data_IF_184481828065
#
_entry.id   IF_184481828065
#
_cell.length_a   1.000
_cell.length_b   1.000
_cell.length_c   1.000
_cell.angle_alpha   90.00
_cell.angle_beta   90.00
_cell.angle_gamma   90.00
#
_symmetry.space_group_name_H-M   'P 1'
#
loop_
_entity.id
_entity.type
_entity.pdbx_description
1 polymer ?
#
# COMPACT_ATOMS: atom_id res chain seq x y z
N UNK A 1 41.26 43.93 -53.82
CA UNK A 1 41.38 44.76 -55.28
C UNK A 1 42.71 45.42 -54.38
N UNK A 2 43.75 45.35 -55.21
CA UNK A 2 45.25 46.15 -54.95
C UNK A 2 45.67 47.11 -55.72
N UNK A 3 46.12 48.28 -54.92
CA UNK A 3 46.28 49.32 -55.15
C UNK A 3 47.94 49.78 -56.24
N UNK A 4 47.94 50.06 -57.03
CA UNK A 4 48.46 50.02 -57.69
C UNK A 4 50.03 51.78 -57.66
N UNK A 5 49.20 52.13 -56.85
CA UNK A 5 49.77 53.67 -56.64
C UNK A 5 50.79 53.30 -54.93
N UNK A 6 51.18 52.07 -54.72
CA UNK A 6 51.25 51.79 -53.45
C UNK A 6 51.89 50.91 -53.53
N UNK A 7 53.63 50.38 -52.36
CA UNK A 7 54.14 48.96 -52.73
C UNK A 7 53.43 48.25 -52.17
N UNK A 8 53.11 46.54 -52.95
CA UNK A 8 52.40 45.92 -52.48
C UNK A 8 52.90 44.38 -52.09
N UNK A 9 52.98 44.12 -51.46
CA UNK A 9 52.93 42.23 -51.07
C UNK A 9 51.98 41.21 -51.14
N UNK A 10 51.97 40.59 -51.98
CA UNK A 10 50.92 39.59 -52.59
C UNK A 10 50.63 38.06 -52.53
N UNK A 11 50.38 37.55 -51.84
CA UNK A 11 50.02 36.11 -51.79
C UNK A 11 49.34 35.50 -53.17
N UNK A 12 50.36 34.44 -54.25
CA UNK A 12 49.69 34.19 -55.19
C UNK A 12 49.29 32.53 -55.37
N UNK A 13 49.64 31.88 -54.59
CA UNK A 13 49.39 30.46 -54.17
C UNK A 13 50.85 29.67 -53.50
N UNK A 14 49.86 28.48 -53.57
CA UNK A 14 50.69 27.56 -52.72
C UNK A 14 51.76 27.07 -54.18
N UNK A 15 52.75 25.93 -53.89
CA UNK A 15 53.28 25.65 -55.41
C UNK A 15 52.34 24.44 -55.80
N UNK A 16 51.76 24.43 -57.22
CA UNK A 16 50.91 23.75 -58.14
C UNK A 16 49.59 24.35 -57.59
N UNK A 17 48.93 24.95 -56.93
CA UNK A 17 47.30 25.46 -56.61
C UNK A 17 47.58 26.32 -57.90
N UNK A 18 47.20 26.53 -59.13
CA UNK A 18 46.56 27.01 -60.09
C UNK A 18 45.18 27.30 -60.60
N UNK A 19 44.66 28.61 -61.04
CA UNK A 19 43.70 28.68 -61.41
C UNK A 19 42.07 29.13 -60.29
N UNK A 20 42.92 28.76 -58.71
CA UNK A 20 41.95 28.68 -57.65
C UNK A 20 41.94 30.22 -57.49
N UNK A 21 43.18 31.34 -57.63
CA UNK A 21 42.72 32.85 -56.76
C UNK A 21 42.89 33.48 -58.15
N UNK A 22 41.92 34.19 -57.66
CA UNK A 22 41.88 35.83 -58.26
C UNK A 22 42.27 36.94 -57.55
N UNK A 23 43.32 37.54 -58.62
CA UNK A 23 44.07 38.64 -58.03
C UNK A 23 43.68 40.12 -58.97
N UNK A 24 42.83 41.09 -58.68
CA UNK A 24 41.99 41.86 -58.63
C UNK A 24 43.20 43.42 -58.82
N UNK A 25 43.59 44.02 -59.56
CA UNK A 25 44.21 45.33 -59.38
C UNK A 25 43.43 46.82 -59.95
N UNK A 26 43.05 47.29 -59.37
CA UNK A 26 43.06 48.48 -59.67
C UNK A 26 43.88 49.42 -60.65
N UNK A 27 43.39 49.23 -61.90
CA UNK A 27 44.68 50.03 -63.07
C UNK A 27 44.13 51.85 -63.72
N UNK A 28 43.15 52.16 -62.42
CA UNK A 28 42.20 53.77 -62.75
C UNK A 28 43.43 54.70 -63.38
N UNK A 29 44.77 54.64 -62.17
CA UNK A 29 45.79 55.51 -61.80
C UNK A 29 46.73 55.43 -63.44
N UNK A 30 46.92 53.95 -64.35
CA UNK A 30 47.72 53.89 -64.98
C UNK A 30 46.38 54.50 -66.82
N UNK A 31 45.32 54.80 -66.18
CA UNK A 31 44.32 55.03 -67.30
C UNK A 31 43.25 56.39 -67.30
N UNK A 32 44.65 57.21 -67.02
CA UNK A 32 44.29 58.94 -67.07
C UNK A 32 43.34 59.21 -67.86
N UNK A 33 42.75 58.80 -69.22
CA UNK A 33 41.99 59.13 -70.83
C UNK A 33 43.06 59.70 -71.40
N UNK A 34 44.17 60.48 -71.14
CA UNK A 34 45.00 60.57 -71.88
C UNK A 34 45.47 59.81 -73.31
N UNK A 35 45.60 58.44 -72.96
CA UNK A 35 46.04 57.31 -74.02
C UNK A 35 44.94 56.60 -74.37
N UNK A 36 43.60 56.87 -74.54
CA UNK A 36 42.59 56.22 -74.82
C UNK A 36 43.06 54.66 -76.20
N UNK A 37 42.66 53.72 -75.54
CA UNK A 37 42.68 52.63 -76.30
C UNK A 37 43.69 51.86 -75.90
N UNK A 38 44.63 52.39 -74.78
CA UNK A 38 46.19 51.38 -74.39
C UNK A 38 45.78 50.34 -74.16
N UNK A 39 46.88 49.18 -74.41
CA UNK A 39 46.85 47.78 -74.12
C UNK A 39 47.41 47.82 -72.27
N UNK A 40 46.94 47.16 -72.01
CA UNK A 40 47.26 46.56 -70.52
C UNK A 40 48.06 45.06 -70.50
N UNK A 41 49.16 45.28 -70.30
CA UNK A 41 49.80 43.69 -69.72
C UNK A 41 50.79 43.55 -68.80
N UNK A 42 50.20 42.50 -67.45
CA UNK A 42 50.97 42.05 -66.13
C UNK A 42 52.09 41.62 -66.68
N UNK A 43 53.30 41.98 -66.25
CA UNK A 43 54.37 40.85 -66.21
C UNK A 43 54.64 40.68 -64.96
N UNK A 44 55.24 38.92 -65.47
CA UNK A 44 55.80 38.11 -64.05
C UNK A 44 56.98 38.03 -64.29
N UNK A 45 57.72 38.27 -63.41
CA UNK A 45 59.20 37.70 -62.59
C UNK A 45 58.60 36.79 -61.59
N UNK A 46 59.54 35.80 -62.44
CA UNK A 46 59.13 34.35 -61.43
C UNK A 46 60.41 34.70 -60.25
N UNK A 47 60.43 33.79 -59.30
CA UNK A 47 61.49 33.59 -58.13
C UNK A 47 63.16 33.02 -59.02
N UNK A 48 62.79 32.25 -60.37
CA UNK A 48 64.00 31.63 -60.82
C UNK A 48 64.56 33.28 -61.90
N UNK A 49 63.82 34.71 -61.67
CA UNK A 49 64.04 35.28 -62.35
C UNK A 49 63.40 35.56 -64.10
N UNK A 50 62.88 34.79 -64.39
CA UNK A 50 62.53 34.90 -65.62
C UNK A 50 61.24 35.63 -66.24
N UNK A 51 61.24 36.41 -66.37
CA UNK A 51 60.01 37.49 -66.79
C UNK A 51 59.13 36.93 -68.14
N UNK A 52 57.29 37.05 -68.01
CA UNK A 52 57.03 36.80 -68.89
C UNK A 52 55.91 37.32 -68.63
N UNK A 53 54.69 38.19 -69.81
CA UNK A 53 53.40 38.41 -69.80
C UNK A 53 52.74 37.17 -68.69
N UNK A 54 51.94 37.81 -68.19
CA UNK A 54 51.10 36.78 -67.28
C UNK A 54 49.35 36.89 -68.69
N UNK A 55 48.72 35.85 -68.43
CA UNK A 55 47.27 36.51 -69.41
C UNK A 55 46.59 36.86 -67.69
N UNK A 56 46.12 38.14 -68.44
CA UNK A 56 44.86 38.43 -67.50
C UNK A 56 43.97 39.09 -68.05
N UNK A 57 42.21 39.20 -67.14
CA UNK A 57 41.08 40.03 -68.28
C UNK A 57 40.99 41.12 -67.48
N UNK A 58 40.39 42.23 -68.47
CA UNK A 58 40.26 43.25 -68.10
C UNK A 58 38.49 43.95 -67.88
N UNK A 59 37.76 44.19 -66.94
CA UNK A 59 36.27 44.82 -67.43
C UNK A 59 36.52 46.10 -65.89
N UNK A 60 35.66 47.11 -66.18
CA UNK A 60 35.31 48.19 -65.57
C UNK A 60 36.46 49.01 -64.73
N UNK A 61 37.72 49.16 -65.45
CA UNK A 61 38.62 49.50 -64.58
C UNK A 61 39.76 48.60 -63.52
N UNK A 62 39.67 47.65 -63.60
CA UNK A 62 39.53 46.14 -62.79
C UNK A 62 40.85 45.37 -64.29
N UNK A 63 41.79 45.30 -63.46
CA UNK A 63 42.86 44.03 -64.36
C UNK A 63 42.57 43.35 -63.43
N UNK A 64 42.28 41.75 -63.70
CA UNK A 64 42.44 40.71 -63.14
C UNK A 64 43.39 39.48 -63.81
N UNK A 65 44.15 39.06 -62.74
CA UNK A 65 44.86 37.97 -63.06
C UNK A 65 44.33 36.73 -62.23
N UNK A 66 44.78 35.62 -63.19
CA UNK A 66 44.36 34.24 -62.05
C UNK A 66 46.03 33.41 -62.63
N UNK A 67 46.56 33.47 -61.37
CA UNK A 67 48.04 32.64 -61.72
C UNK A 67 47.78 31.09 -62.02
N UNK A 68 48.42 30.56 -62.95
CA UNK A 68 48.60 29.19 -63.42
C UNK A 68 49.29 28.72 -63.02
N UNK A 69 49.41 27.45 -63.74
CA UNK A 69 50.81 26.26 -62.97
C UNK A 69 52.31 26.31 -63.07
N UNK A 70 52.52 27.34 -64.15
CA UNK A 70 53.71 28.15 -64.58
C UNK A 70 54.17 29.55 -63.63
N UNK A 71 52.98 29.90 -62.50
CA UNK A 71 53.33 31.39 -62.34
C UNK A 71 53.16 30.49 -60.89
N UNK A 72 52.87 29.44 -60.36
CA UNK A 72 53.37 29.09 -59.05
C UNK A 72 54.09 28.30 -59.11
N UNK A 73 54.67 27.35 -60.04
CA UNK A 73 55.63 26.84 -60.51
C UNK A 73 57.10 26.38 -58.76
N UNK A 74 57.51 27.50 -58.99
CA UNK A 74 58.50 27.85 -57.60
C UNK A 74 58.51 28.42 -57.01
N UNK A 75 58.72 27.93 -55.51
CA UNK A 75 58.55 28.76 -54.19
C UNK A 75 59.46 29.79 -54.03
N UNK A 76 58.87 30.97 -53.43
CA UNK A 76 59.99 31.89 -53.17
C UNK A 76 59.00 33.28 -53.47
N UNK A 77 59.87 34.51 -53.21
CA UNK A 77 59.19 35.89 -53.91
C UNK A 77 59.37 36.45 -55.51
N UNK A 78 58.55 36.58 -56.08
CA UNK A 78 58.52 36.87 -57.90
C UNK A 78 58.26 38.06 -57.75
N UNK A 79 58.13 39.19 -58.56
CA UNK A 79 57.41 40.58 -58.50
C UNK A 79 56.56 40.59 -60.20
N UNK A 80 55.66 41.24 -59.40
CA UNK A 80 54.97 41.85 -61.00
C UNK A 80 54.90 43.06 -61.42
N UNK A 81 54.38 43.63 -62.32
CA UNK A 81 54.64 44.96 -62.98
C UNK A 81 53.28 45.56 -63.96
N UNK A 82 51.82 45.93 -63.67
CA UNK A 82 51.21 46.20 -64.89
C UNK A 82 51.97 47.65 -65.49
N UNK A 83 51.99 47.06 -67.00
CA UNK A 83 52.73 48.27 -67.96
C UNK A 83 51.12 48.64 -68.96
N UNK A 84 51.36 50.11 -69.03
CA UNK A 84 50.75 50.04 -70.14
C UNK A 84 51.36 50.91 -71.45
N UNK A 85 50.71 50.53 -72.26
CA UNK A 85 51.52 50.77 -73.80
C UNK A 85 50.33 51.30 -75.13
N UNK A 86 51.10 52.54 -75.31
CA UNK A 86 49.67 53.00 -76.10
C UNK A 86 51.05 53.75 -77.44
N UNK A 87 51.05 53.37 -78.47
CA UNK A 87 51.76 53.55 -79.50
C UNK A 87 53.37 53.03 -79.00
N UNK A 88 54.26 54.09 -79.15
CA UNK A 88 55.86 53.87 -78.58
C UNK A 88 55.88 54.44 -77.02
N UNK A 89 54.44 54.44 -76.52
CA UNK A 89 55.02 55.24 -74.59
C UNK A 89 54.55 53.46 -73.97
N UNK A 90 55.49 53.88 -73.08
CA UNK A 90 55.02 52.72 -72.06
C UNK A 90 54.93 53.28 -70.48
N UNK A 91 53.99 52.94 -69.82
CA UNK A 91 53.72 53.56 -68.55
C UNK A 91 53.96 52.11 -67.75
N UNK A 92 54.43 52.61 -66.27
CA UNK A 92 54.72 50.93 -65.64
C UNK A 92 53.99 51.39 -63.99
N UNK A 93 53.54 50.71 -63.28
CA UNK A 93 52.84 50.49 -62.05
C UNK A 93 54.16 50.27 -61.17
N UNK A 94 53.87 50.90 -59.86
CA UNK A 94 54.95 50.22 -59.00
C UNK A 94 54.88 48.70 -58.75
N UNK A 95 56.20 48.60 -58.45
CA UNK A 95 56.75 46.98 -58.12
C UNK A 95 56.00 46.01 -57.36
N UNK A 96 55.23 45.00 -57.62
CA UNK A 96 54.38 43.95 -56.42
C UNK A 96 55.55 43.09 -56.40
N UNK A 97 55.48 42.69 -55.05
CA UNK A 97 55.87 41.79 -54.29
C UNK A 97 55.06 40.32 -54.77
N UNK A 98 55.00 38.91 -55.19
CA UNK A 98 54.47 38.35 -55.30
C UNK A 98 55.36 36.81 -54.39
N UNK A 99 54.51 36.05 -53.28
CA UNK A 99 54.82 35.20 -52.97
C UNK A 99 53.83 33.90 -53.31
N UNK A 100 55.14 32.75 -53.31
CA UNK A 100 54.70 31.47 -53.25
C UNK A 100 55.36 30.96 -52.53
N UNK A 101 53.86 29.85 -51.89
CA UNK A 101 54.33 28.96 -50.44
C UNK A 101 54.95 27.53 -51.34
N UNK A 102 55.23 26.53 -50.35
CA UNK A 102 55.45 25.42 -50.77
C UNK A 102 53.81 24.95 -50.17
N UNK A 103 53.05 23.45 -50.33
CA UNK A 103 52.20 23.03 -50.80
C UNK A 103 52.62 22.06 -49.48
N UNK A 104 51.50 21.38 -48.65
CA UNK A 104 51.85 20.06 -47.95
C UNK A 104 52.59 18.99 -48.54
N UNK A 105 51.66 18.63 -50.06
CA UNK A 105 52.61 18.20 -50.79
C UNK A 105 52.68 18.49 -52.31
N UNK A 106 53.74 17.97 -53.22
CA UNK A 106 53.91 18.31 -54.26
C UNK A 106 52.82 17.96 -55.42
N UNK A 107 52.52 19.20 -56.71
CA UNK A 107 51.97 18.81 -57.85
C UNK A 107 50.14 19.44 -57.46
N UNK A 108 49.74 18.70 -58.33
CA UNK A 108 48.17 19.34 -58.92
C UNK A 108 47.01 18.00 -57.05
N UNK A 109 47.09 18.16 -56.43
CA UNK A 109 45.88 17.30 -55.46
C UNK A 109 44.97 16.81 -56.41
N UNK A 110 44.65 15.48 -56.88
CA UNK A 110 43.87 15.46 -57.43
C UNK A 110 42.58 15.39 -55.84
N UNK A 111 41.41 15.45 -56.06
CA UNK A 111 40.46 15.45 -54.73
C UNK A 111 40.32 13.93 -54.46
N UNK A 112 40.74 13.94 -52.99
CA UNK A 112 40.63 12.63 -52.74
C UNK A 112 40.07 11.27 -52.92
N UNK A 113 40.53 9.96 -53.92
CA UNK A 113 39.97 9.40 -53.97
C UNK A 113 39.71 8.49 -53.04
N UNK A 114 38.51 7.40 -52.83
CA UNK A 114 37.77 7.42 -51.48
C UNK A 114 37.54 6.24 -50.69
N UNK A 115 38.25 6.36 -49.38
CA UNK A 115 38.09 5.50 -48.23
C UNK A 115 36.79 5.76 -47.82
N UNK A 116 36.60 7.26 -48.09
CA UNK A 116 35.43 7.69 -47.32
C UNK A 116 34.13 7.04 -47.71
N UNK A 117 33.90 6.80 -49.21
CA UNK A 117 32.76 6.55 -49.76
C UNK A 117 32.69 4.94 -49.48
N UNK A 118 33.63 4.51 -49.41
CA UNK A 118 33.21 2.47 -48.96
C UNK A 118 32.91 2.98 -47.30
N UNK A 119 33.82 3.62 -47.03
CA UNK A 119 33.22 3.57 -45.15
C UNK A 119 31.71 3.79 -45.42
N UNK A 120 30.86 4.98 -45.66
CA UNK A 120 29.77 5.01 -46.11
C UNK A 120 28.58 4.34 -46.56
N UNK A 121 29.18 3.55 -47.25
CA UNK A 121 28.01 2.59 -47.90
C UNK A 121 27.95 0.98 -46.84
N UNK A 122 29.58 0.82 -46.09
CA UNK A 122 29.45 0.29 -45.35
C UNK A 122 28.36 0.22 -43.99
N UNK A 123 28.55 1.41 -43.47
CA UNK A 123 27.29 2.18 -42.20
C UNK A 123 26.01 2.12 -43.06
N UNK A 124 26.03 2.37 -44.39
CA UNK A 124 24.22 2.42 -44.92
C UNK A 124 23.84 1.14 -44.66
N UNK A 125 24.42 0.06 -45.57
CA UNK A 125 23.67 -1.17 -45.40
C UNK A 125 24.04 -1.88 -43.94
N UNK A 126 24.93 -1.22 -43.03
CA UNK A 126 24.42 -2.41 -41.88
C UNK A 126 23.41 -1.45 -40.88
N UNK A 127 22.90 0.30 -41.61
CA UNK A 127 21.56 0.57 -40.65
C UNK A 127 20.28 0.09 -41.81
N UNK A 128 20.69 -0.81 -42.85
CA UNK A 128 19.25 -1.06 -43.75
C UNK A 128 18.98 -2.80 -43.10
N UNK A 129 19.58 -3.41 -42.98
CA UNK A 129 19.17 -4.75 -42.08
C UNK A 129 18.98 -4.16 -40.69
N UNK A 130 18.97 -3.15 -40.27
CA UNK A 130 18.02 -3.38 -38.82
C UNK A 130 16.84 -3.26 -38.86
N UNK A 131 15.65 -4.26 -38.61
CA UNK A 131 14.31 -4.59 -38.69
C UNK A 131 13.99 -3.57 -37.44
N UNK A 132 13.71 -2.17 -37.25
CA UNK A 132 13.52 -1.37 -36.27
C UNK A 132 11.35 -2.02 -35.69
N UNK A 133 11.04 -2.33 -36.31
CA UNK A 133 9.83 -3.19 -36.39
C UNK A 133 9.86 -4.31 -35.14
N UNK A 134 10.85 -5.40 -35.86
CA UNK A 134 11.37 -6.38 -34.85
C UNK A 134 11.91 -5.73 -33.80
N UNK A 135 12.40 -4.60 -33.30
CA UNK A 135 13.28 -4.52 -32.21
C UNK A 135 12.08 -3.95 -31.50
N UNK A 136 11.25 -3.51 -31.77
CA UNK A 136 9.91 -2.55 -31.35
C UNK A 136 8.74 -3.71 -30.77
N UNK A 137 8.87 -4.55 -31.81
CA UNK A 137 8.20 -5.94 -31.28
C UNK A 137 8.52 -6.22 -30.14
N UNK A 138 10.03 -6.52 -29.81
CA UNK A 138 10.82 -7.22 -28.91
C UNK A 138 10.67 -6.61 -27.71
N UNK A 139 10.76 -5.50 -28.11
CA UNK A 139 10.60 -3.69 -26.71
C UNK A 139 9.10 -4.09 -25.83
N UNK A 140 8.44 -4.61 -26.90
CA UNK A 140 6.88 -4.43 -26.13
C UNK A 140 6.50 -5.70 -25.60
N UNK A 141 7.28 -6.96 -26.41
CA UNK A 141 6.90 -7.82 -25.65
C UNK A 141 7.98 -8.29 -24.33
N UNK A 142 9.15 -7.68 -23.87
CA UNK A 142 9.91 -7.54 -22.78
C UNK A 142 9.30 -7.08 -21.77
N UNK A 143 8.27 -5.86 -22.46
CA UNK A 143 7.54 -4.79 -21.52
C UNK A 143 6.58 -5.13 -20.87
N UNK A 144 5.69 -6.26 -22.28
CA UNK A 144 4.35 -6.94 -21.11
C UNK A 144 4.99 -7.93 -20.47
N UNK A 145 6.20 -8.71 -20.72
CA UNK A 145 6.96 -9.79 -19.70
C UNK A 145 7.21 -9.24 -18.14
N UNK A 146 7.90 -7.99 -17.95
CA UNK A 146 7.88 -7.65 -17.28
C UNK A 146 7.10 -7.03 -16.47
N UNK A 147 5.60 -6.46 -16.57
CA UNK A 147 4.26 -6.19 -15.93
C UNK A 147 4.16 -7.53 -15.55
N UNK A 148 4.21 -8.67 -16.23
CA UNK A 148 3.72 -9.69 -15.80
C UNK A 148 3.85 -10.27 -14.58
N UNK A 149 4.81 -10.09 -14.94
CA UNK A 149 6.30 -10.89 -13.51
C UNK A 149 5.80 -9.71 -12.47
N UNK A 150 5.96 -8.21 -12.69
CA UNK A 150 5.69 -7.58 -11.64
C UNK A 150 4.47 -7.91 -10.70
N UNK A 151 3.13 -8.07 -11.74
CA UNK A 151 1.61 -8.62 -11.33
C UNK A 151 2.33 -9.75 -10.75
N UNK A 152 2.75 -10.65 -10.80
CA UNK A 152 2.35 -12.33 -9.89
C UNK A 152 3.90 -11.91 -8.90
N UNK A 153 4.29 -11.02 -8.98
CA UNK A 153 5.52 -10.43 -7.71
C UNK A 153 4.61 -9.91 -6.78
N UNK A 154 3.45 -9.07 -6.70
CA UNK A 154 2.86 -8.15 -5.82
C UNK A 154 1.86 -9.22 -5.15
N UNK A 155 1.30 -10.05 -6.17
CA UNK A 155 0.34 -11.10 -5.54
C UNK A 155 0.77 -12.28 -4.80
N UNK A 156 2.19 -12.87 -5.24
CA UNK A 156 2.64 -13.35 -4.11
C UNK A 156 3.36 -12.89 -3.12
N UNK A 157 3.56 -11.64 -2.95
CA UNK A 157 3.78 -10.76 -1.65
C UNK A 157 2.67 -10.63 -0.97
N UNK A 158 1.66 -10.46 -1.94
CA UNK A 158 0.77 -10.11 -0.67
C UNK A 158 -0.15 -11.40 -0.40
N UNK A 159 -0.16 -12.81 -0.55
CA UNK A 159 -0.30 -14.22 -0.52
C UNK A 159 0.53 -14.66 0.93
N UNK A 160 2.02 -14.02 0.96
CA UNK A 160 2.97 -14.28 1.90
C UNK A 160 2.72 -13.79 2.99
N UNK A 161 2.90 -11.98 3.04
CA UNK A 161 1.83 -11.15 4.30
C UNK A 161 0.58 -11.75 4.85
N UNK A 162 -0.06 -12.49 3.86
CA UNK A 162 -1.50 -13.15 4.70
C UNK A 162 -1.16 -14.14 5.40
N UNK A 163 -0.48 -15.08 4.54
CA UNK A 163 -0.03 -16.36 5.16
C UNK A 163 0.90 -16.25 6.45
N UNK A 164 1.81 -15.37 6.34
CA UNK A 164 2.48 -15.15 7.58
C UNK A 164 1.85 -15.12 8.71
N UNK A 165 0.76 -13.74 8.70
CA UNK A 165 0.00 -13.41 9.51
C UNK A 165 -1.22 -14.44 10.31
N UNK A 166 -0.75 -15.17 9.36
CA UNK A 166 -2.45 -16.41 9.53
C UNK A 166 -1.26 -17.19 10.96
N UNK A 167 -0.22 -17.53 10.27
CA UNK A 167 1.00 -18.15 10.92
C UNK A 167 1.26 -17.72 12.52
N UNK A 168 1.44 -16.57 12.35
CA UNK A 168 1.88 -15.34 13.65
C UNK A 168 0.62 -15.74 14.58
N UNK A 169 -0.59 -15.24 13.85
CA UNK A 169 -2.06 -15.47 14.63
C UNK A 169 -1.98 -16.98 15.50
N UNK A 170 -1.72 -17.91 14.73
CA UNK A 170 -1.69 -19.04 15.20
C UNK A 170 -0.37 -19.74 16.00
N UNK A 171 0.61 -19.12 16.38
CA UNK A 171 1.25 -19.58 17.25
C UNK A 171 1.77 -18.46 18.07
N UNK A 172 1.82 -17.02 17.96
CA UNK A 172 1.56 -16.26 19.08
C UNK A 172 0.63 -15.43 18.87
N UNK A 173 -0.44 -15.46 19.30
CA UNK A 173 -1.76 -14.92 19.15
C UNK A 173 -1.73 -13.56 19.84
N UNK A 174 -1.23 -12.28 19.03
CA UNK A 174 -0.53 -11.19 19.50
C UNK A 174 -1.76 -9.94 19.19
N UNK A 175 -3.24 -10.37 18.18
CA UNK A 175 -3.84 -9.70 17.98
C UNK A 175 -4.88 -10.08 16.72
N UNK A 176 -5.96 -10.88 17.86
CA UNK A 176 -7.15 -11.45 17.74
C UNK A 176 -8.01 -11.08 18.99
N UNK A 177 -8.89 -10.41 19.08
CA UNK A 177 -9.66 -9.98 20.11
C UNK A 177 -10.45 -10.59 21.04
N UNK A 178 -8.99 -11.32 22.39
CA UNK A 178 -9.73 -12.03 23.11
C UNK A 178 -10.42 -10.70 24.45
N UNK A 179 -11.92 -11.59 23.95
CA UNK A 179 -12.38 -12.40 24.35
C UNK A 179 -11.88 -12.48 26.03
N UNK A 180 -12.59 -11.46 26.53
CA UNK A 180 -12.15 -10.92 27.68
C UNK A 180 -11.04 -12.20 28.57
N UNK A 181 -9.83 -12.11 28.47
CA UNK A 181 -9.03 -12.58 29.05
C UNK A 181 -9.89 -12.64 30.81
N UNK A 182 -10.31 -13.86 31.08
CA UNK A 182 -11.09 -14.09 32.51
C UNK A 182 -10.96 -13.30 33.66
N UNK A 183 -9.32 -12.41 33.45
CA UNK A 183 -8.96 -11.03 34.16
C UNK A 183 -10.00 -9.98 34.10
N UNK A 184 -10.67 -9.80 33.09
CA UNK A 184 -11.96 -8.50 33.54
C UNK A 184 -12.91 -9.09 33.69
N UNK A 185 -12.85 -8.66 35.20
CA UNK A 185 -14.39 -8.84 36.31
C UNK A 185 -15.97 -9.03 35.47
N UNK A 186 -16.26 -9.90 35.38
CA UNK A 186 -18.27 -10.12 35.44
C UNK A 186 -18.93 -10.14 36.07
N UNK A 187 -20.13 -8.75 35.79
CA UNK A 187 -21.07 -9.06 37.09
C UNK A 187 -23.16 -9.29 36.41
N UNK A 188 -23.42 -9.48 37.08
CA UNK A 188 -25.02 -9.63 36.82
C UNK A 188 -26.48 -8.99 37.58
N UNK A 189 -27.03 -8.67 36.73
CA UNK A 189 -28.04 -8.10 37.23
C UNK A 189 -29.45 -9.11 37.01
N UNK A 190 -30.16 -9.44 37.51
CA UNK A 190 -31.13 -10.24 37.27
C UNK A 190 -32.64 -9.29 38.06
N UNK A 191 -33.53 -9.43 37.31
CA UNK A 191 -34.33 -8.27 37.37
C UNK A 191 -35.71 -9.02 37.64
N UNK A 192 -36.60 -9.37 38.83
CA UNK A 192 -37.75 -9.57 39.10
C UNK A 192 -39.14 -8.12 38.70
N UNK A 193 -38.65 -7.23 38.72
CA UNK A 193 -39.06 -6.05 38.34
C UNK A 193 -39.00 -4.63 38.15
N UNK A 194 -39.38 -4.26 37.54
CA UNK A 194 -38.96 -2.43 36.99
C UNK A 194 -39.89 -1.64 36.88
N UNK A 195 -39.74 -0.81 37.69
CA UNK A 195 -41.28 0.45 37.88
C UNK A 195 -40.93 1.90 37.64
N UNK A 196 -41.39 3.15 37.16
CA UNK A 196 -41.10 3.82 36.31
C UNK A 196 -40.15 4.97 37.64
N UNK A 197 -38.90 5.05 37.51
CA UNK A 197 -38.29 6.12 38.66
C UNK A 197 -37.25 4.66 38.97
N UNK A 198 -37.14 3.62 38.85
CA UNK A 198 -36.71 2.84 39.18
C UNK A 198 -34.97 3.57 38.24
N UNK A 199 -33.78 2.61 38.76
CA UNK A 199 -32.49 3.16 38.23
C UNK A 199 -31.98 2.46 38.98
N UNK A 200 -30.67 2.16 37.82
CA UNK A 200 -29.48 1.45 37.71
C UNK A 200 -27.85 2.14 37.91
N UNK A 201 -27.23 1.71 38.76
CA UNK A 201 -25.91 2.68 38.65
C UNK A 201 -24.64 1.61 38.57
N UNK A 202 -24.47 1.88 37.57
CA UNK A 202 -22.71 1.14 36.70
C UNK A 202 -21.85 2.12 36.84
N UNK A 203 -20.69 1.65 37.03
CA UNK A 203 -19.70 2.83 37.71
C UNK A 203 -20.13 4.41 37.93
N UNK A 204 -20.01 5.56 36.70
CA UNK A 204 -20.36 6.83 37.06
C UNK A 204 -21.84 7.10 36.71
N UNK A 205 -22.52 5.76 35.47
CA UNK A 205 -23.59 6.34 34.79
C UNK A 205 -24.73 5.23 35.81
N UNK A 206 -25.72 6.59 35.59
CA UNK A 206 -27.02 6.19 36.05
C UNK A 206 -27.80 6.00 34.94
N UNK A 207 -28.80 4.78 34.59
CA UNK A 207 -29.51 4.42 33.98
C UNK A 207 -31.44 4.60 34.97
N UNK A 208 -32.20 5.59 34.48
CA UNK A 208 -33.17 5.71 34.77
C UNK A 208 -34.02 5.29 33.92
N UNK A 209 -35.06 4.47 34.19
CA UNK A 209 -36.58 3.73 33.75
C UNK A 209 -37.73 4.77 33.87
N UNK A 210 -37.90 4.98 32.86
CA UNK A 210 -39.29 6.15 32.77
C UNK A 210 -40.16 5.45 31.97
N UNK A 211 -41.48 6.10 31.95
CA UNK A 211 -42.31 5.89 31.01
C UNK A 211 -42.73 6.95 30.31
N UNK A 212 -41.95 7.83 29.96
CA UNK A 212 -41.94 8.65 28.80
C UNK A 212 -40.18 9.38 28.87
N UNK A 213 -39.67 9.66 27.63
CA UNK A 213 -38.37 10.10 27.83
C UNK A 213 -38.16 11.50 27.74
N UNK A 214 -37.08 11.87 28.19
CA UNK A 214 -36.99 13.29 28.50
C UNK A 214 -35.36 13.90 28.33
N UNK A 215 -35.16 15.31 29.10
CA UNK A 215 -33.66 15.34 28.65
C UNK A 215 -32.92 15.30 29.60
N UNK A 216 -32.01 14.29 29.80
CA UNK A 216 -31.19 13.55 30.96
C UNK A 216 -30.15 14.62 31.06
N UNK A 217 -29.81 14.21 32.11
CA UNK A 217 -28.73 15.16 32.94
C UNK A 217 -27.21 14.32 32.34
N UNK A 218 -26.26 15.67 32.31
CA UNK A 218 -24.83 14.09 32.09
C UNK A 218 -24.91 13.35 33.03
N UNK A 219 -24.01 11.91 32.25
CA UNK A 219 -23.56 10.87 33.04
C UNK A 219 -25.13 9.53 33.26
N UNK A 220 -26.49 10.42 32.99
CA UNK A 220 -27.83 10.02 33.44
C UNK A 220 -28.03 9.45 31.69
N UNK A 221 -28.69 8.56 31.60
CA UNK A 221 -29.75 7.93 30.62
C UNK A 221 -30.81 7.25 31.30
N UNK A 222 -32.04 7.42 30.42
CA UNK A 222 -33.10 7.25 30.53
C UNK A 222 -33.22 6.03 29.30
N UNK A 223 -34.59 5.07 29.95
CA UNK A 223 -34.64 3.95 28.94
C UNK A 223 -36.07 3.50 29.41
N UNK A 224 -36.77 3.73 27.93
CA UNK A 224 -38.26 3.16 28.49
C UNK A 224 -38.43 2.25 28.81
N UNK A 225 -39.45 2.27 29.41
CA UNK A 225 -39.58 0.65 30.30
C UNK A 225 -41.12 0.21 28.75
N UNK A 226 -40.80 -0.97 28.61
CA UNK A 226 -41.25 -1.73 27.69
C UNK A 226 -42.64 -2.46 28.08
N UNK A 227 -43.38 -3.17 27.06
CA UNK A 227 -44.84 -4.15 27.07
C UNK A 227 -44.06 -5.19 28.04
N UNK A 228 -43.08 -5.65 28.35
CA UNK A 228 -42.19 -6.74 28.79
C UNK A 228 -41.13 -6.70 29.68
N UNK A 229 -40.92 -7.33 30.91
CA UNK A 229 -39.67 -7.34 31.96
C UNK A 229 -38.31 -7.57 30.52
N UNK A 230 -38.59 -8.28 30.08
CA UNK A 230 -37.98 -9.03 29.10
C UNK A 230 -37.29 -7.67 28.13
N UNK A 231 -38.22 -7.45 27.13
CA UNK A 231 -37.65 -6.27 26.25
C UNK A 231 -37.45 -4.63 26.99
N UNK A 232 -37.66 -4.50 28.22
CA UNK A 232 -37.22 -3.58 29.07
C UNK A 232 -36.09 -3.52 29.37
N UNK A 233 -35.52 -4.96 29.72
CA UNK A 233 -33.73 -5.55 30.17
C UNK A 233 -33.00 -5.54 29.00
N UNK A 234 -33.54 -5.81 27.57
CA UNK A 234 -32.97 -5.82 26.30
C UNK A 234 -32.89 -4.27 25.95
N UNK A 235 -33.49 -3.34 25.93
CA UNK A 235 -33.19 -1.87 25.89
C UNK A 235 -32.26 -1.22 26.85
N UNK A 236 -32.34 -1.71 27.91
CA UNK A 236 -31.16 -1.64 29.11
C UNK A 236 -29.93 -2.14 28.68
N UNK A 237 -29.79 -3.26 27.87
CA UNK A 237 -28.23 -3.57 27.67
C UNK A 237 -28.15 -3.01 26.12
N UNK A 238 -28.96 -2.52 25.14
CA UNK A 238 -28.54 -1.63 24.30
C UNK A 238 -28.34 -0.18 24.60
N UNK A 239 -28.54 0.38 26.08
CA UNK A 239 -28.44 1.73 26.60
C UNK A 239 -26.87 1.35 27.03
N UNK A 240 -26.89 0.36 27.05
CA UNK A 240 -25.21 0.30 28.14
C UNK A 240 -24.33 0.15 27.23
N UNK A 241 -25.07 -0.71 26.10
CA UNK A 241 -23.81 -0.65 24.76
C UNK A 241 -23.59 0.42 23.78
N UNK A 242 -24.22 1.89 24.06
CA UNK A 242 -24.32 2.76 23.22
C UNK A 242 -25.29 2.76 21.69
N UNK A 243 -26.31 1.85 21.97
CA UNK A 243 -26.86 1.91 20.66
C UNK A 243 -27.89 3.03 20.44
N UNK A 244 -27.97 3.62 19.41
CA UNK A 244 -28.51 4.90 18.81
C UNK A 244 -30.34 4.82 18.30
N UNK A 245 -31.29 4.48 19.57
CA UNK A 245 -32.52 4.13 18.98
C UNK A 245 -33.10 5.42 20.37
N UNK A 246 -33.08 6.58 19.44
CA UNK A 246 -33.75 7.75 19.95
C UNK A 246 -35.49 7.36 20.59
N UNK A 247 -35.91 6.74 20.31
CA UNK A 247 -37.63 6.12 20.86
C UNK A 247 -37.98 5.61 21.45
N UNK A 248 -36.61 4.89 22.12
CA UNK A 248 -36.65 4.09 23.71
C UNK A 248 -35.69 4.58 24.57
N UNK A 249 -34.50 5.00 23.84
CA UNK A 249 -33.44 5.55 24.90
C UNK A 249 -32.86 6.94 24.62
N UNK A 250 -33.10 7.51 25.75
CA UNK A 250 -32.37 8.88 25.63
C UNK A 250 -31.41 9.28 26.38
N UNK A 251 -29.32 9.78 25.95
CA UNK A 251 -28.64 9.86 26.85
C UNK A 251 -28.31 11.47 26.85
N UNK A 252 -27.94 11.41 28.09
CA UNK A 252 -27.42 12.39 28.65
C UNK A 252 -26.08 13.15 27.69
N UNK A 253 -26.06 14.02 27.86
CA UNK A 253 -24.96 15.13 27.47
C UNK A 253 -23.21 14.29 28.01
N UNK A 254 -22.98 14.34 26.77
CA UNK A 254 -21.79 13.48 26.87
C UNK A 254 -21.52 11.27 27.31
N UNK A 255 -22.44 11.18 26.58
CA UNK A 255 -22.56 9.84 26.71
C UNK A 255 -22.59 9.29 25.62
N UNK A 256 -22.20 8.54 24.96
CA UNK A 256 -22.42 7.43 24.01
C UNK A 256 -22.84 5.90 24.41
N UNK A 257 -21.95 5.37 25.00
CA UNK A 257 -21.78 4.29 25.83
C UNK A 257 -21.25 4.00 26.96
N UNK A 258 -21.34 2.94 27.53
CA UNK A 258 -20.68 2.70 28.97
C UNK A 258 -19.12 2.58 29.25
N UNK A 259 -18.61 3.53 29.59
CA UNK A 259 -16.89 3.74 29.54
C UNK A 259 -16.49 2.74 30.50
N UNK A 260 -17.16 2.06 31.33
CA UNK A 260 -16.62 1.25 32.39
C UNK A 260 -16.33 -0.13 31.93
N UNK A 261 -17.71 -0.54 31.17
CA UNK A 261 -18.08 -1.91 30.63
C UNK A 261 -19.06 -2.05 29.45
N UNK A 262 -19.22 -3.01 29.47
CA UNK A 262 -20.13 -3.51 28.60
C UNK A 262 -21.52 -4.59 29.08
N UNK A 263 -22.80 -4.25 28.24
CA UNK A 263 -23.26 -5.41 28.93
C UNK A 263 -24.71 -5.93 28.06
N UNK A 264 -25.21 -7.39 28.48
CA UNK A 264 -25.86 -8.06 27.20
C UNK A 264 -26.81 -8.53 27.70
N UNK A 265 -28.28 -8.42 27.71
CA UNK A 265 -29.64 -9.20 27.78
C UNK A 265 -28.98 -11.14 27.86
N UNK A 266 -29.26 -11.50 28.67
CA UNK A 266 -29.76 -13.35 28.06
C UNK A 266 -30.03 -13.52 29.36
N UNK A 267 -31.64 -14.63 28.85
CA UNK A 267 -32.77 -15.41 29.51
C UNK A 267 -31.83 -17.36 29.95
N UNK A 268 -30.55 -17.09 29.41
CA UNK A 268 -29.97 -18.43 29.76
C UNK A 268 -28.88 -18.34 31.28
N UNK A 269 -29.19 -19.70 31.00
CA UNK A 269 -27.83 -20.08 32.62
C UNK A 269 -26.78 -19.46 32.40
N UNK A 270 -25.69 -18.83 33.41
CA UNK A 270 -24.38 -18.55 33.41
C UNK A 270 -23.28 -18.36 34.69
N UNK A 271 -22.09 -18.42 34.48
CA UNK A 271 -21.33 -17.99 36.26
C UNK A 271 -20.85 -17.12 36.27
N UNK A 272 -20.70 -16.85 37.10
CA UNK A 272 -19.73 -15.33 37.22
C UNK A 272 -19.36 -16.08 39.31
N UNK A 273 -17.85 -16.29 38.78
CA UNK A 273 -16.83 -16.78 39.85
C UNK A 273 -17.45 -18.13 39.89
N UNK A 274 -17.74 -18.49 41.12
CA UNK A 274 -18.44 -19.79 41.46
C UNK A 274 -19.65 -19.79 41.91
N UNK A 275 -20.70 -18.26 41.60
CA UNK A 275 -22.10 -18.15 41.69
C UNK A 275 -22.55 -18.79 40.47
N UNK A 276 -23.80 -19.59 40.53
CA UNK A 276 -24.64 -20.20 39.16
C UNK A 276 -25.58 -19.23 39.02
N UNK A 277 -25.65 -18.24 37.89
CA UNK A 277 -27.26 -17.56 38.16
C UNK A 277 -28.01 -18.34 37.36
N UNK A 278 -29.10 -18.08 37.67
CA UNK A 278 -30.48 -19.59 37.12
C UNK A 278 -31.02 -18.41 36.00
N UNK A 279 -31.58 -19.06 34.78
CA UNK A 279 -32.66 -18.73 33.93
C UNK A 279 -33.46 -17.76 34.31
N UNK A 280 -33.96 -16.42 33.42
CA UNK A 280 -34.18 -15.20 34.02
C UNK A 280 -34.15 -13.82 33.51
N UNK A 281 -34.71 -12.94 33.70
CA UNK A 281 -34.53 -11.73 32.69
C UNK A 281 -33.06 -10.81 33.45
N UNK A 282 -31.70 -11.42 32.71
CA UNK A 282 -30.50 -10.94 33.49
C UNK A 282 -29.61 -10.18 32.16
N UNK A 283 -28.81 -8.97 32.86
CA UNK A 283 -28.21 -8.68 32.36
C UNK A 283 -26.74 -9.25 32.47
N UNK A 284 -25.72 -9.65 31.92
CA UNK A 284 -24.64 -9.94 32.01
C UNK A 284 -23.54 -9.11 31.58
N UNK A 285 -22.62 -8.52 32.55
CA UNK A 285 -21.95 -7.43 32.24
C UNK A 285 -20.77 -7.60 32.71
N UNK A 286 -19.56 -7.19 31.87
CA UNK A 286 -18.48 -7.14 31.23
C UNK A 286 -17.93 -5.83 31.36
N UNK A 287 -16.73 -5.72 32.33
CA UNK A 287 -15.95 -5.06 32.52
C UNK A 287 -14.99 -4.45 31.07
N UNK A 288 -14.79 -3.18 30.69
CA UNK A 288 -13.59 -3.14 29.84
C UNK A 288 -12.16 -2.76 30.05
N UNK A 289 -11.88 -2.78 31.04
CA UNK A 289 -10.38 -2.87 31.90
C UNK A 289 -9.66 -4.11 32.03
N UNK A 290 -8.98 -4.34 31.50
CA UNK A 290 -8.32 -5.81 32.28
C UNK A 290 -7.29 -5.26 32.96
N UNK A 291 -6.93 -6.41 33.71
CA UNK A 291 -6.52 -6.08 35.14
C UNK A 291 -6.95 -5.00 36.10
N UNK A 292 -7.92 -4.50 35.66
CA UNK A 292 -8.40 -3.33 36.79
C UNK A 292 -8.79 -3.68 38.08
N UNK A 293 -7.91 -3.12 39.28
CA UNK A 293 -8.52 -3.33 40.62
C UNK A 293 -9.65 -2.58 41.31
N UNK A 294 -9.32 -1.75 40.87
CA UNK A 294 -10.66 -0.74 41.78
C UNK A 294 -12.20 -1.18 41.38
N UNK A 295 -12.63 -1.22 42.82
CA UNK A 295 -14.57 -1.89 42.38
C UNK A 295 -15.20 -1.25 41.74
N UNK A 296 -15.90 -1.73 40.49
CA UNK A 296 -16.76 -0.59 39.81
C UNK A 296 -18.43 -0.74 40.53
N UNK A 297 -18.73 0.54 40.91
CA UNK A 297 -20.36 0.63 41.23
C UNK A 297 -21.45 -0.07 40.58
N UNK A 298 -21.90 -1.10 41.47
CA UNK A 298 -23.16 -1.66 40.10
C UNK A 298 -24.42 -2.06 41.36
N UNK A 299 -25.19 -1.14 41.18
CA UNK A 299 -26.57 -1.03 42.17
C UNK A 299 -27.77 -1.03 41.43
N UNK A 300 -29.08 -1.36 42.04
CA UNK A 300 -29.97 -1.17 41.33
C UNK A 300 -31.25 -0.90 42.50
N UNK A 301 -32.43 0.40 42.35
CA UNK A 301 -33.59 -0.01 43.04
C UNK A 301 -34.30 -0.41 42.66
N UNK A 302 -34.06 -1.02 41.17
CA UNK A 302 -35.43 -2.06 40.97
C UNK A 302 -35.26 -3.35 41.41
N UNK A 303 -36.23 -4.28 42.08
CA UNK A 303 -36.12 -5.29 42.39
C UNK A 303 -35.66 -5.97 41.48
N UNK A 304 -34.30 -6.56 42.32
CA UNK A 304 -33.41 -7.26 41.48
C UNK A 304 -32.74 -7.69 42.56
N UNK A 305 -31.72 -9.53 41.87
CA UNK A 305 -30.79 -9.87 42.17
C UNK A 305 -29.22 -9.78 41.82
N UNK A 306 -28.43 -8.74 42.25
CA UNK A 306 -27.31 -8.10 41.79
C UNK A 306 -25.81 -9.12 42.17
N UNK A 307 -25.13 -9.79 41.25
CA UNK A 307 -24.03 -10.29 41.57
C UNK A 307 -22.60 -8.81 41.34
N UNK A 308 -22.14 -8.95 42.31
CA UNK A 308 -21.03 -7.58 41.74
C UNK A 308 -19.95 -8.24 41.02
N UNK A 309 -19.31 -7.10 40.06
CA UNK A 309 -17.90 -7.28 39.34
C UNK A 309 -16.92 -7.99 40.41
N UNK A 310 -16.94 -9.36 39.38
CA UNK A 310 -15.96 -10.28 40.48
C UNK A 310 -15.26 -10.90 39.29
N UNK A 311 -13.76 -11.66 39.35
CA UNK A 311 -12.86 -11.50 38.94
C UNK A 311 -13.01 -13.42 38.59
N UNK A 312 -13.02 -14.63 37.87
CA UNK A 312 -13.48 -15.32 37.82
C UNK A 312 -12.23 -16.00 36.86
N UNK A 313 -11.67 -17.36 37.49
CA UNK A 313 -10.67 -17.85 36.75
C UNK A 313 -11.47 -19.30 36.01
N UNK A 314 -12.33 -19.37 36.22
CA UNK A 314 -12.77 -20.67 35.91
C UNK A 314 -14.36 -20.68 35.27
N UNK A 315 -14.80 -21.19 35.14
CA UNK A 315 -16.92 -21.43 34.81
C UNK A 315 -17.23 -22.85 35.69
N UNK A 316 -17.32 -22.98 36.64
CA UNK A 316 -18.22 -23.92 37.15
C UNK A 316 -19.29 -24.42 37.04
N UNK A 317 -19.28 -25.84 36.60
CA UNK A 317 -20.76 -26.18 35.95
C UNK A 317 -20.39 -27.60 36.63
N UNK A 318 -21.78 -27.59 37.55
CA UNK A 318 -22.62 -28.35 38.57
C UNK A 318 -23.29 -29.47 37.73
N UNK A 319 -22.69 -30.92 37.76
CA UNK A 319 -23.40 -32.06 37.19
C UNK A 319 -24.48 -32.63 38.05
N UNK A 320 -25.67 -31.81 37.95
CA UNK A 320 -27.17 -31.96 38.92
C UNK A 320 -27.72 -33.15 38.05
N UNK A 321 -27.07 -34.53 38.33
CA UNK A 321 -28.04 -35.74 37.80
C UNK A 321 -29.31 -35.13 37.85
N UNK A 322 -29.60 -35.89 36.69
CA UNK A 322 -31.07 -35.14 36.60
C UNK A 322 -31.19 -37.16 36.55
N UNK A 323 -31.15 -37.22 37.55
CA UNK A 323 -31.80 -39.20 37.17
C UNK A 323 -33.72 -39.24 37.67
N UNK A 324 -34.29 -38.54 37.18
CA UNK A 324 -35.53 -38.13 36.23
C UNK A 324 -36.10 -37.49 34.94
N UNK A 325 -34.58 -37.16 34.34
CA UNK A 325 -35.53 -36.48 32.99
C UNK A 325 -35.93 -37.56 32.18
N UNK A 326 -36.86 -37.57 30.94
CA UNK A 326 -37.33 -38.28 29.75
C UNK A 326 -36.32 -38.67 28.73
N UNK A 327 -35.11 -38.56 29.16
CA UNK A 327 -33.59 -39.30 28.24
C UNK A 327 -33.36 -39.98 28.47
N UNK A 328 -33.59 -41.36 29.71
CA UNK A 328 -32.78 -42.63 29.75
C UNK A 328 -31.73 -42.15 30.93
N UNK A 329 -31.51 -43.37 31.65
CA UNK A 329 -30.93 -43.44 32.81
C UNK A 329 -29.27 -43.17 32.83
N UNK A 330 -28.71 -42.57 32.00
CA UNK A 330 -27.17 -42.78 31.99
C UNK A 330 -26.66 -40.85 30.70
N UNK A 331 -27.29 -40.24 30.84
CA UNK A 331 -27.72 -39.44 30.00
C UNK A 331 -28.00 -37.80 30.37
N UNK A 332 -27.07 -37.05 31.29
CA UNK A 332 -27.47 -35.81 31.86
C UNK A 332 -26.95 -34.86 31.24
N UNK A 333 -27.66 -34.33 30.30
CA UNK A 333 -27.10 -33.16 29.60
C UNK A 333 -27.37 -32.06 30.65
N UNK A 334 -26.47 -30.95 31.53
CA UNK A 334 -26.47 -29.65 32.05
C UNK A 334 -26.95 -28.62 31.02
N UNK A 335 -27.34 -27.44 32.10
CA UNK A 335 -28.09 -26.10 31.42
C UNK A 335 -26.69 -25.55 30.14
N UNK A 336 -27.41 -24.69 29.54
CA UNK A 336 -26.93 -24.15 28.45
C UNK A 336 -26.61 -22.95 29.10
N UNK A 337 -24.81 -23.12 29.34
CA UNK A 337 -23.97 -21.81 29.82
C UNK A 337 -24.10 -20.75 28.43
N UNK A 338 -24.07 -19.24 28.81
CA UNK A 338 -23.64 -18.52 27.71
C UNK A 338 -22.51 -18.26 27.97
N UNK A 339 -21.46 -18.16 26.85
CA UNK A 339 -20.00 -17.90 26.72
C UNK A 339 -19.91 -16.58 26.34
N UNK A 340 -20.87 -16.20 24.78
CA UNK A 340 -20.98 -15.09 24.24
C UNK A 340 -21.68 -14.66 23.98
N UNK A 341 -22.50 -13.49 24.64
CA UNK A 341 -24.18 -13.08 24.74
C UNK A 341 -24.19 -12.86 22.52
N UNK A 342 -25.38 -12.67 22.35
CA UNK A 342 -25.11 -12.30 20.86
C UNK A 342 -24.91 -10.83 20.29
N UNK A 343 -24.06 -10.55 19.73
CA UNK A 343 -23.52 -9.71 18.87
C UNK A 343 -22.39 -9.35 19.45
N UNK A 344 -21.59 -10.05 20.59
CA UNK A 344 -20.83 -9.84 21.29
C UNK A 344 -19.42 -9.89 21.13
N UNK A 345 -18.95 -9.52 19.57
CA UNK A 345 -17.78 -10.04 19.34
C UNK A 345 -17.40 -8.46 18.63
N UNK A 346 -16.04 -8.07 19.72
CA UNK A 346 -15.25 -6.88 18.79
C UNK A 346 -13.96 -7.14 17.92
N UNK A 347 -13.53 -6.28 16.93
CA UNK A 347 -12.89 -6.29 16.19
C UNK A 347 -11.85 -5.21 16.34
N UNK A 348 -11.20 -5.02 17.69
CA UNK A 348 -10.03 -3.86 17.85
C UNK A 348 -10.21 -4.29 19.86
N UNK A 349 -10.74 -5.27 20.01
CA UNK A 349 -10.82 -5.00 21.75
C UNK A 349 -11.87 -4.84 22.67
N UNK A 350 -12.04 -4.33 23.76
CA UNK A 350 -13.55 -4.32 24.59
C UNK A 350 -13.41 -2.43 24.27
N UNK A 351 -12.63 -1.77 24.10
CA UNK A 351 -13.15 -0.53 23.48
C UNK A 351 -13.58 -0.36 22.15
N UNK A 352 -13.72 -0.89 21.29
CA UNK A 352 -14.48 -0.72 20.24
C UNK A 352 -15.69 -0.91 19.98
N UNK A 353 -16.29 -0.15 19.44
CA UNK A 353 -18.01 -0.53 18.42
C UNK A 353 -17.95 -1.55 18.55
N UNK A 354 -18.94 -2.43 18.83
CA UNK A 354 -19.17 -3.75 18.32
C UNK A 354 -19.79 -3.53 16.55
N UNK A 355 -18.63 -4.87 16.04
CA UNK A 355 -19.20 -4.72 14.71
C UNK A 355 -19.63 -6.54 14.64
N UNK A 356 -21.15 -6.53 13.96
CA UNK A 356 -21.45 -7.47 13.97
C UNK A 356 -20.96 -8.56 12.94
N UNK A 357 -20.03 -9.06 12.94
CA UNK A 357 -19.28 -9.48 11.97
C UNK A 357 -19.51 -11.34 11.95
N UNK A 358 -19.15 -12.09 10.85
CA UNK A 358 -19.07 -13.08 11.33
C UNK A 358 -17.68 -13.96 11.37
N UNK A 359 -17.47 -14.85 12.14
CA UNK A 359 -16.02 -14.91 12.65
C UNK A 359 -16.24 -16.41 12.99
N UNK A 360 -14.49 -17.15 12.62
CA UNK A 360 -14.65 -18.44 13.24
C UNK A 360 -13.79 -18.37 15.03
N UNK A 361 -13.86 -19.44 15.51
CA UNK A 361 -13.46 -19.76 16.26
C UNK A 361 -12.24 -20.95 17.12
N UNK A 362 -11.56 -21.09 17.47
CA UNK A 362 -10.91 -21.71 18.27
C UNK A 362 -10.83 -21.24 19.79
N UNK A 363 -11.32 -22.62 20.08
CA UNK A 363 -11.58 -22.21 21.97
C UNK A 363 -10.91 -23.97 22.51
N UNK A 364 -9.91 -23.40 23.20
CA UNK A 364 -9.00 -24.06 24.08
C UNK A 364 -9.88 -24.06 24.94
N UNK A 365 -10.01 -25.53 26.20
CA UNK A 365 -11.15 -25.61 26.89
C UNK A 365 -10.23 -26.36 27.95
N UNK A 366 -9.82 -25.52 29.34
CA UNK A 366 -9.13 -26.38 30.66
C UNK A 366 -10.20 -27.32 31.17
N UNK A 367 -10.51 -28.38 31.25
CA UNK A 367 -10.99 -29.21 32.13
C UNK A 367 -11.17 -29.44 33.56
N UNK A 368 -11.38 -29.50 34.66
CA UNK A 368 -10.93 -29.94 35.72
C UNK A 368 -12.08 -30.79 36.38
N UNK A 369 -11.77 -31.78 36.56
CA UNK A 369 -13.06 -32.91 36.77
C UNK A 369 -13.12 -33.30 38.25
N UNK A 370 -14.03 -32.93 38.44
CA UNK A 370 -14.38 -33.20 40.16
C UNK A 370 -14.37 -35.22 40.22
N UNK A 371 -14.76 -35.81 39.31
CA UNK A 371 -15.07 -36.97 39.00
C UNK A 371 -14.67 -38.24 38.26
N UNK A 372 -14.99 -39.43 37.76
CA UNK A 372 -14.24 -40.14 36.94
C UNK A 372 -14.73 -39.99 35.39
N UNK A 373 -16.63 -39.66 35.73
CA UNK A 373 -17.63 -40.16 34.32
C UNK A 373 -16.95 -39.79 33.52
N UNK A 374 -17.64 -39.98 31.95
CA UNK A 374 -17.48 -39.21 30.75
C UNK A 374 -18.16 -37.94 31.12
N UNK A 375 -17.77 -37.22 30.20
CA UNK A 375 -18.43 -35.75 29.62
C UNK A 375 -18.01 -35.10 27.95
N UNK A 376 -18.83 -34.69 27.68
CA UNK A 376 -19.09 -34.54 26.60
C UNK A 376 -18.85 -33.01 26.70
N UNK A 377 -18.53 -32.03 25.78
CA UNK A 377 -18.66 -30.41 25.44
C UNK A 377 -19.61 -30.07 24.09
N UNK A 378 -21.17 -29.91 24.12
CA UNK A 378 -21.42 -29.34 22.97
C UNK A 378 -21.65 -27.75 22.94
N UNK A 379 -20.82 -27.30 21.84
CA UNK A 379 -21.22 -25.85 21.49
C UNK A 379 -22.57 -25.68 20.85
N UNK A 380 -22.79 -24.47 20.55
CA UNK A 380 -24.29 -23.98 20.32
C UNK A 380 -24.10 -22.64 20.35
N UNK A 381 -24.98 -22.20 18.63
CA UNK A 381 -25.20 -20.72 18.13
C UNK A 381 -27.02 -20.86 18.68
N UNK A 382 -26.94 -19.05 19.11
CA UNK A 382 -28.67 -18.61 18.93
C UNK A 382 -28.14 -17.31 18.24
N UNK A 383 -29.36 -16.76 17.39
CA UNK A 383 -29.56 -15.25 17.51
C UNK A 383 -30.57 -14.64 17.90
N UNK A 384 -31.76 -15.71 19.43
CA UNK A 384 -32.35 -15.37 19.31
C UNK A 384 -32.83 -15.75 20.70
N UNK A 385 -31.81 -16.35 21.55
CA UNK A 385 -31.77 -17.19 22.41
C UNK A 385 -32.91 -18.55 23.06
N UNK A 386 -33.64 -18.47 21.77
CA UNK A 386 -34.75 -19.54 21.83
C UNK A 386 -34.07 -21.08 21.04
N UNK A 387 -34.19 -20.74 19.75
CA UNK A 387 -33.69 -21.31 18.80
C UNK A 387 -31.46 -21.73 19.05
N UNK A 388 -31.54 -23.25 19.17
CA UNK A 388 -30.11 -23.43 19.79
C UNK A 388 -30.44 -24.41 18.59
N UNK A 389 -28.65 -24.10 17.69
CA UNK A 389 -28.48 -24.99 16.98
C UNK A 389 -26.52 -25.23 17.10
N UNK A 390 -26.35 -26.63 17.53
CA UNK A 390 -25.14 -27.12 17.62
C UNK A 390 -23.94 -27.39 16.70
N UNK A 391 -23.27 -26.18 16.36
CA UNK A 391 -21.91 -26.48 15.91
C UNK A 391 -20.91 -27.40 15.85
N UNK A 392 -20.53 -27.70 16.85
CA UNK A 392 -19.19 -28.46 17.45
C UNK A 392 -19.69 -29.81 18.62
N UNK A 393 -19.09 -31.00 18.57
CA UNK A 393 -19.30 -31.50 19.63
C UNK A 393 -17.54 -31.89 20.49
N UNK A 394 -17.21 -31.80 21.55
CA UNK A 394 -16.07 -32.30 21.87
C UNK A 394 -15.66 -34.25 21.59
N UNK A 395 -14.55 -34.32 21.52
CA UNK A 395 -14.29 -35.96 21.86
C UNK A 395 -15.22 -35.97 23.43
N UNK A 396 -15.38 -37.15 23.59
CA UNK A 396 -15.75 -37.45 25.06
C UNK A 396 -14.31 -37.66 25.78
N UNK A 397 -14.53 -36.98 27.04
CA UNK A 397 -13.79 -36.87 28.18
C UNK A 397 -13.88 -37.67 29.35
N UNK A 398 -12.33 -38.81 29.48
CA UNK A 398 -12.78 -39.40 30.62
C UNK A 398 -13.47 -40.62 30.71
N UNK A 399 -13.11 -41.89 30.16
CA UNK A 399 -13.21 -43.28 31.08
C UNK A 399 -11.99 -44.02 31.63
N UNK A 400 -11.05 -42.97 31.94
CA UNK A 400 -9.61 -43.21 32.60
C UNK A 400 -9.81 -43.27 34.35
N UNK A 401 -10.30 -44.33 35.00
CA UNK A 401 -10.44 -44.79 36.07
C UNK A 401 -9.50 -44.31 36.64
N UNK A 402 -8.20 -43.98 36.67
CA UNK A 402 -7.03 -43.41 37.12
C UNK A 402 -6.98 -41.61 37.67
N UNK A 403 -7.77 -41.00 36.63
CA UNK A 403 -7.23 -39.59 36.56
C UNK A 403 -8.75 -38.32 36.97
N UNK A 404 -9.15 -38.34 38.04
CA UNK A 404 -9.76 -37.99 38.54
C UNK A 404 -9.18 -36.78 39.48
N UNK A 405 -9.01 -35.22 38.87
CA UNK A 405 -8.79 -34.14 39.79
C UNK A 405 -7.56 -33.58 38.56
N UNK A 406 -7.64 -34.69 37.63
CA UNK A 406 -6.09 -34.01 36.47
C UNK A 406 -6.80 -33.02 35.54
N UNK A 407 -6.43 -32.29 35.14
CA UNK A 407 -6.41 -30.67 33.73
C UNK A 407 -6.39 -31.84 32.62
N UNK A 408 -7.41 -31.64 31.66
CA UNK A 408 -7.69 -32.10 30.42
C UNK A 408 -7.64 -31.21 29.97
N UNK A 409 -6.92 -31.10 28.70
CA UNK A 409 -6.89 -29.89 27.98
C UNK A 409 -8.13 -30.45 26.50
N UNK A 410 -8.88 -29.98 26.19
CA UNK A 410 -9.74 -30.00 24.96
C UNK A 410 -9.78 -28.88 23.73
N UNK A 411 -9.41 -29.37 22.97
CA UNK A 411 -9.10 -28.25 21.66
C UNK A 411 -10.24 -28.56 20.98
N UNK A 412 -10.95 -27.50 20.95
CA UNK A 412 -12.50 -27.83 19.83
C UNK A 412 -12.10 -26.42 18.90
N UNK A 413 -12.03 -26.83 17.71
CA UNK A 413 -12.20 -25.80 16.79
C UNK A 413 -13.64 -26.00 16.18
N UNK A 414 -14.39 -24.99 16.27
CA UNK A 414 -15.42 -24.46 15.80
C UNK A 414 -15.90 -24.20 14.42
N UNK A 415 -16.53 -24.70 13.41
CA UNK A 415 -17.58 -23.61 12.51
C UNK A 415 -17.78 -22.21 12.54
N UNK A 416 -17.93 -21.38 11.36
CA UNK A 416 -18.25 -20.10 11.43
C UNK A 416 -19.21 -19.67 12.52
N UNK A 417 -19.04 -19.10 13.29
CA UNK A 417 -20.74 -18.25 13.74
C UNK A 417 -20.90 -17.00 13.43
N UNK A 418 -21.74 -16.94 12.75
CA UNK A 418 -22.51 -16.08 12.04
C UNK A 418 -22.75 -14.61 12.74
N UNK A 419 -22.35 -13.35 11.65
CA UNK A 419 -22.92 -12.31 12.54
C UNK A 419 -24.24 -11.91 13.19
N UNK A 420 -24.63 -11.44 14.41
CA UNK A 420 -25.69 -11.43 14.99
C UNK A 420 -25.83 -12.82 16.09
N UNK A 421 -25.03 -13.95 16.26
CA UNK A 421 -25.32 -14.97 17.48
C UNK A 421 -24.27 -14.60 18.16
N UNK A 422 -24.80 -15.19 19.12
CA UNK A 422 -24.24 -15.71 20.55
C UNK A 422 -23.84 -17.09 20.52
N UNK A 423 -22.51 -17.46 21.24
CA UNK A 423 -21.27 -18.76 21.72
C UNK A 423 -22.19 -19.29 22.92
N UNK A 424 -22.47 -20.57 22.92
CA UNK A 424 -23.26 -21.20 24.71
C UNK A 424 -22.66 -22.42 24.13
N UNK A 425 -22.97 -22.90 25.55
CA UNK A 425 -21.60 -24.36 25.23
C UNK A 425 -22.70 -25.21 26.71
N UNK A 426 -23.06 -26.45 26.58
CA UNK A 426 -23.73 -27.45 27.40
C UNK A 426 -22.75 -28.66 27.58
N UNK A 427 -22.65 -28.82 28.87
CA UNK A 427 -21.69 -30.11 29.27
C UNK A 427 -22.98 -31.23 29.29
N UNK A 428 -22.78 -32.42 28.23
CA UNK A 428 -23.28 -34.18 29.01
C UNK A 428 -21.79 -34.53 30.04
N UNK A 429 -22.69 -35.41 30.93
CA UNK A 429 -22.10 -36.69 31.78
C UNK A 429 -23.43 -37.40 31.33
N UNK A 430 -22.07 -38.86 31.88
CA UNK A 430 -22.99 -40.44 31.62
C UNK A 430 -22.78 -39.88 33.81
N UNK A 431 -22.40 -39.63 34.51
CA UNK A 431 -21.86 -39.93 36.09
C UNK A 431 -23.67 -39.53 36.54
N UNK A 432 -23.37 -39.80 37.81
CA UNK A 432 -25.23 -39.78 38.95
C UNK A 432 -24.88 -38.58 39.55
N UNK A 433 -23.57 -38.45 39.86
CA UNK A 433 -22.76 -37.39 41.00
C UNK A 433 -23.62 -36.29 41.31
N UNK A 434 -24.30 -36.20 42.30
CA UNK A 434 -25.38 -34.37 42.34
C UNK A 434 -24.14 -33.37 42.49
N UNK A 435 -23.27 -33.79 43.44
CA UNK A 435 -22.04 -32.78 44.07
C UNK A 435 -21.00 -32.72 42.68
N UNK A 436 -20.96 -33.64 41.47
CA UNK A 436 -19.82 -33.84 40.65
C UNK A 436 -19.55 -32.37 39.75
N UNK A 437 -18.39 -31.66 39.60
CA UNK A 437 -18.60 -30.49 38.72
C UNK A 437 -17.42 -30.83 37.70
N UNK A 438 -17.40 -29.79 36.58
CA UNK A 438 -16.52 -29.46 36.18
C UNK A 438 -15.79 -27.65 35.98
N UNK A 439 -14.69 -27.36 36.23
CA UNK A 439 -14.12 -26.32 35.94
C UNK A 439 -13.34 -26.08 34.85
N UNK A 440 -14.34 -25.02 34.15
CA UNK A 440 -13.93 -24.95 32.64
C UNK A 440 -13.31 -23.63 33.20
N UNK A 441 -11.95 -23.66 32.16
CA UNK A 441 -11.05 -22.68 31.49
C UNK A 441 -11.62 -22.54 30.24
N UNK A 442 -12.04 -21.23 29.91
CA UNK A 442 -12.36 -20.83 28.19
C UNK A 442 -10.93 -20.28 27.85
N UNK A 443 -10.12 -20.35 26.56
CA UNK A 443 -9.67 -19.40 25.47
C UNK A 443 -9.80 -19.50 24.10
N UNK A 444 -10.40 -18.05 23.73
CA UNK A 444 -11.05 -18.21 22.31
C UNK A 444 -10.40 -17.39 21.54
N UNK A 445 -9.61 -18.06 19.91
CA UNK A 445 -9.15 -16.91 19.37
C UNK A 445 -10.70 -16.91 18.11
N UNK A 446 -10.62 -15.19 17.81
CA UNK A 446 -11.67 -14.99 17.07
C UNK A 446 -10.48 -14.73 15.58
N UNK A 447 -11.01 -14.77 14.49
CA UNK A 447 -10.62 -15.54 12.94
C UNK A 447 -11.57 -14.43 12.04
N UNK A 448 -11.10 -12.91 11.75
CA UNK A 448 -11.94 -12.00 11.00
C UNK A 448 -12.15 -12.78 9.49
N UNK A 449 -13.36 -12.86 9.03
CA UNK A 449 -13.92 -13.34 8.03
C UNK A 449 -13.07 -13.60 6.67
N UNK A 450 -12.48 -11.99 6.41
CA UNK A 450 -11.23 -12.33 6.01
C UNK A 450 -9.93 -12.87 5.95
N UNK A 451 -9.84 -13.54 6.92
CA UNK A 451 -8.60 -14.41 7.08
C UNK A 451 -8.53 -15.55 7.43
N UNK A 452 -10.47 -16.17 7.17
CA UNK A 452 -10.88 -17.74 7.71
C UNK A 452 -11.06 -17.91 6.00
N UNK A 453 -11.53 -16.83 4.98
CA UNK A 453 -11.87 -17.33 3.93
C UNK A 453 -11.05 -18.00 2.54
N UNK A 454 -9.41 -18.42 2.87
CA UNK A 454 -8.94 -18.92 1.76
C UNK A 454 -8.12 -20.48 2.66
N UNK A 455 -8.86 -21.05 1.91
CA UNK A 455 -8.53 -22.76 2.01
C UNK A 455 -7.49 -23.35 3.14
N UNK A 456 -7.77 -23.78 4.36
CA UNK A 456 -7.36 -24.35 5.09
C UNK A 456 -7.79 -26.10 4.88
#
# INVERSE_FOLDING_TARGET
MIDLTKAATVFIGRRGEHYFRHLEFDVSSLLDGTYPGAALNAIYKRPDGIAYPVITTYADGVLTWSPSATDTLLVGVGQLEIRVTYGNVVGKSVRILTIVEEALADGIAEPPEPPAQEWLNQVLSALAELDIDEINNLLNLTYNLLNTTHDLVEDTRDNLYMRTGVLLNHSHPIETATAPDMISRRASITFNGITNGNTVVISTVTYTFVTALGSPAANNVQVLIQDTLRNTVKKLAEAIRGIQDVANIAYGSGISSNPACTGYWTSQIFSIGDVTIPSGESLFLLERTENATTALTLTSTATAIINAFTRASYLRYVLSGNATGAGGINSVRGPLHTLLPIGSVVIGGQGGLLYPTAYDCHLVTLCRQSDTSEKELDLYISNDEVNFTRISRSTPIGADSSNAGLHIHIQMRQSRVPSGYGLYISMGSDGTSASAFCDLKFTYHLYPVSLATTNI
#
